data_IF_327936011778
#
_entry.id   IF_327936011778
#
_cell.length_a   1.000
_cell.length_b   1.000
_cell.length_c   1.000
_cell.angle_alpha   90.00
_cell.angle_beta   90.00
_cell.angle_gamma   90.00
#
_symmetry.space_group_name_H-M   'P 1'
#
loop_
_entity.id
_entity.type
_entity.pdbx_description
1 polymer ?
#
# COMPACT_ATOMS: atom_id res chain seq x y z
N UNK A 1 -22.26 5.69 11.80
CA UNK A 1 -20.40 5.76 12.47
C UNK A 1 -20.85 6.30 13.73
N UNK A 2 -20.44 5.53 14.34
CA UNK A 2 -19.71 5.60 15.93
C UNK A 2 -18.72 6.85 16.24
N UNK A 3 -18.09 7.95 17.10
CA UNK A 3 -17.41 8.42 17.41
C UNK A 3 -16.81 7.98 19.53
N UNK A 4 -15.97 8.07 19.66
CA UNK A 4 -15.73 8.26 20.75
C UNK A 4 -14.69 8.96 21.40
N UNK A 5 -14.36 9.43 22.58
CA UNK A 5 -13.20 9.79 23.33
C UNK A 5 -12.41 8.71 23.52
N UNK A 6 -11.02 8.64 23.07
CA UNK A 6 -10.09 7.69 23.24
C UNK A 6 -8.79 8.60 23.68
N UNK A 7 -7.74 7.74 24.51
CA UNK A 7 -6.08 8.14 24.50
C UNK A 7 -5.44 6.65 23.57
N UNK A 8 -5.03 7.27 22.97
CA UNK A 8 -3.86 5.79 22.39
C UNK A 8 -2.87 5.69 22.63
N UNK A 9 -2.12 4.40 23.01
CA UNK A 9 -0.74 4.17 23.68
C UNK A 9 -0.20 4.75 22.33
N UNK A 10 0.63 5.45 21.91
CA UNK A 10 1.70 4.86 21.10
C UNK A 10 3.25 4.40 21.73
N UNK A 11 3.68 3.85 20.85
CA UNK A 11 5.33 3.09 21.01
C UNK A 11 6.57 4.12 21.49
N UNK A 12 6.06 5.38 21.25
CA UNK A 12 7.22 6.22 21.04
C UNK A 12 7.26 7.22 22.30
N UNK A 13 5.40 7.41 22.67
CA UNK A 13 5.25 8.62 23.65
C UNK A 13 4.78 7.70 25.16
N UNK A 14 5.45 8.03 26.14
CA UNK A 14 5.44 8.33 27.44
C UNK A 14 4.05 8.27 28.09
N UNK A 15 3.14 8.99 27.33
CA UNK A 15 1.80 9.71 27.31
C UNK A 15 0.72 9.28 26.50
N UNK A 16 -0.24 8.75 27.03
CA UNK A 16 -1.76 8.20 25.78
C UNK A 16 -1.68 9.75 25.00
N UNK A 17 -2.00 9.37 23.79
CA UNK A 17 -2.33 10.30 23.07
C UNK A 17 -3.62 10.72 22.47
N UNK A 18 -4.30 11.87 23.02
CA UNK A 18 -5.84 11.98 23.29
C UNK A 18 -6.28 12.33 21.71
N UNK A 19 -7.31 11.31 21.92
CA UNK A 19 -7.97 11.63 20.10
C UNK A 19 -9.62 11.13 20.18
N UNK A 20 -10.16 11.03 19.26
CA UNK A 20 -11.07 10.52 18.58
C UNK A 20 -10.96 8.89 17.60
N UNK A 21 -11.75 8.34 18.32
CA UNK A 21 -11.63 6.78 18.02
C UNK A 21 -12.73 6.68 17.32
N UNK A 22 -12.74 6.34 16.20
CA UNK A 22 -14.31 6.15 14.91
C UNK A 22 -14.68 4.34 14.38
N UNK A 23 -16.07 4.21 14.88
CA UNK A 23 -16.29 2.53 14.12
C UNK A 23 -17.12 2.87 13.14
N UNK A 24 -16.64 2.16 11.79
CA UNK A 24 -17.04 1.77 10.72
C UNK A 24 -17.64 0.12 10.41
N UNK A 25 -18.81 0.41 10.07
CA UNK A 25 -18.55 -1.74 9.52
C UNK A 25 -17.72 -2.14 8.62
N UNK A 26 -16.18 -1.58 8.72
CA UNK A 26 -14.96 -2.46 7.71
C UNK A 26 -13.89 -1.63 8.43
N UNK A 27 -14.15 -1.01 9.87
CA UNK A 27 -12.82 -0.18 10.03
C UNK A 27 -12.97 0.19 11.60
N UNK A 28 -11.67 0.27 12.04
CA UNK A 28 -11.36 1.22 13.23
C UNK A 28 -10.90 2.36 13.27
N UNK A 29 -10.84 3.73 13.25
CA UNK A 29 -9.59 4.41 13.03
C UNK A 29 -10.19 5.57 14.46
N UNK A 30 -8.49 5.79 14.56
CA UNK A 30 -8.19 6.91 15.55
C UNK A 30 -7.53 8.50 14.82
N UNK A 31 -8.24 8.91 15.21
CA UNK A 31 -7.34 10.39 14.93
C UNK A 31 -7.23 11.33 16.37
N UNK A 32 -5.69 11.68 16.38
CA UNK A 32 -4.92 12.74 17.54
C UNK A 32 -5.87 13.98 17.23
N UNK A 33 -6.11 14.20 18.60
CA UNK A 33 -6.51 15.71 18.53
C UNK A 33 -5.64 16.99 17.59
N UNK A 34 -4.36 16.77 18.01
CA UNK A 34 -2.99 17.50 17.69
C UNK A 34 -2.97 16.54 15.53
N UNK A 35 -3.58 17.83 14.86
CA UNK A 35 -3.58 17.39 13.59
C UNK A 35 -1.92 16.58 12.83
N UNK A 36 -2.09 15.23 12.31
CA UNK A 36 -1.04 14.42 11.70
C UNK A 36 0.09 14.18 12.79
N UNK A 37 -0.14 14.16 14.15
CA UNK A 37 0.42 13.56 15.14
C UNK A 37 0.70 12.39 15.15
N UNK A 38 -0.85 11.47 15.21
CA UNK A 38 -1.28 9.95 15.19
C UNK A 38 -2.56 9.90 14.64
N UNK A 39 -2.29 9.40 13.49
CA UNK A 39 -3.87 8.60 12.47
C UNK A 39 -3.57 7.01 12.64
N UNK A 40 -4.56 6.29 12.81
CA UNK A 40 -4.42 4.86 12.30
C UNK A 40 -5.66 4.24 12.16
N UNK A 41 -6.00 2.91 11.16
CA UNK A 41 -6.71 2.87 10.59
C UNK A 41 -6.49 1.08 10.61
N UNK A 42 -7.71 1.00 11.43
CA UNK A 42 -7.60 -0.79 11.55
C UNK A 42 -8.55 -1.30 10.80
N UNK A 43 -8.58 -2.04 9.61
CA UNK A 43 -9.32 -3.09 8.94
C UNK A 43 -10.08 -3.95 10.24
N UNK A 44 -11.12 -4.10 10.65
CA UNK A 44 -11.93 -4.70 11.31
C UNK A 44 -11.73 -6.75 11.07
N UNK A 45 -11.62 -6.58 9.73
CA UNK A 45 -11.44 -7.96 9.23
C UNK A 45 -10.04 -8.92 9.49
N UNK A 46 -8.85 -7.21 9.89
CA UNK A 46 -7.71 -7.94 10.59
C UNK A 46 -8.01 -8.44 12.39
N UNK A 47 -9.04 -7.27 12.62
CA UNK A 47 -9.22 -7.56 14.01
C UNK A 47 -9.31 -9.22 14.68
N UNK A 48 -8.20 -9.90 15.67
CA UNK A 48 -8.73 -10.81 16.29
C UNK A 48 -9.03 -10.98 17.94
N UNK A 49 -8.70 -9.83 18.50
CA UNK A 49 -9.12 -9.72 20.14
C UNK A 49 -9.78 -8.54 20.24
N UNK A 50 -10.45 -8.83 21.37
CA UNK A 50 -10.52 -7.16 21.93
C UNK A 50 -10.71 -7.59 23.35
N UNK A 51 -9.99 -6.83 24.35
CA UNK A 51 -9.59 -7.06 25.43
C UNK A 51 -10.07 -6.04 26.17
N UNK A 52 -10.86 -6.49 27.63
CA UNK A 52 -10.86 -5.24 28.84
C UNK A 52 -9.05 -5.23 29.38
N UNK A 53 -8.93 -4.13 29.95
CA UNK A 53 -7.78 -3.66 30.43
C UNK A 53 -8.26 -3.07 31.61
N UNK A 54 -8.22 -2.99 32.55
CA UNK A 54 -8.83 -2.07 33.83
C UNK A 54 -7.40 -2.20 34.98
N UNK A 55 -6.83 -0.69 34.73
CA UNK A 55 -5.71 -0.18 35.92
C UNK A 55 -6.20 0.62 36.02
N UNK A 56 -4.82 0.86 37.84
CA UNK A 56 -5.24 1.74 38.79
C UNK A 56 -4.79 3.07 38.14
N UNK A 57 -4.50 3.52 37.25
CA UNK A 57 -3.33 4.73 36.76
C UNK A 57 -3.81 5.06 35.51
N UNK A 58 -3.45 5.97 34.98
CA UNK A 58 -4.18 6.96 33.47
C UNK A 58 -4.84 5.61 32.09
N UNK A 59 -4.58 4.90 32.36
CA UNK A 59 -5.24 3.69 31.41
C UNK A 59 -6.28 3.45 32.15
N UNK A 60 -7.14 4.22 32.79
CA UNK A 60 -8.69 3.58 33.22
C UNK A 60 -9.41 3.69 32.12
N UNK A 61 -10.43 2.38 32.02
CA UNK A 61 -11.01 1.92 30.62
C UNK A 61 -10.82 1.70 29.62
N UNK A 62 -9.80 1.13 29.69
CA UNK A 62 -8.58 0.71 28.66
C UNK A 62 -9.60 -0.61 27.77
N UNK A 63 -9.23 -0.35 26.23
CA UNK A 63 -9.31 -1.14 25.36
C UNK A 63 -8.12 -2.00 25.06
N UNK A 64 -7.92 -3.46 24.96
CA UNK A 64 -6.82 -3.83 23.71
C UNK A 64 -7.61 -4.55 22.70
N UNK A 65 -6.55 -3.87 21.39
CA UNK A 65 -6.96 -4.32 19.61
C UNK A 65 -6.49 -5.08 19.58
N UNK A 66 -5.83 -6.83 19.25
CA UNK A 66 -4.80 -7.50 18.79
C UNK A 66 -5.67 -7.76 17.66
N UNK A 67 -4.59 -7.73 16.61
CA UNK A 67 -4.67 -8.21 15.10
C UNK A 67 -4.82 -9.30 15.29
N UNK A 68 -4.93 -9.87 13.74
CA UNK A 68 -3.87 -11.46 13.35
C UNK A 68 -2.65 -11.56 13.10
N UNK A 69 -1.98 -10.29 12.62
CA UNK A 69 -0.41 -10.38 12.88
C UNK A 69 0.40 -9.98 14.04
N UNK A 70 -0.82 -10.13 15.34
CA UNK A 70 -0.42 -9.90 16.42
C UNK A 70 0.26 -8.39 17.04
N UNK A 71 -0.25 -8.02 16.20
CA UNK A 71 -0.16 -6.14 16.82
C UNK A 71 -1.05 -5.85 17.52
N UNK A 72 -0.53 -4.85 18.80
CA UNK A 72 -1.25 -4.24 19.92
C UNK A 72 -1.72 -3.08 20.13
N UNK A 73 -3.04 -3.01 20.14
CA UNK A 73 -3.26 -1.21 19.70
C UNK A 73 -3.51 -0.83 21.05
N UNK A 74 -3.70 -0.30 22.11
CA UNK A 74 -3.77 0.27 23.40
C UNK A 74 -4.94 1.44 23.64
N UNK A 75 -6.64 1.69 23.42
CA UNK A 75 -6.70 2.54 23.90
C UNK A 75 -7.49 2.92 24.99
N UNK A 76 -7.00 3.86 25.72
CA UNK A 76 -7.78 4.13 27.10
C UNK A 76 -8.70 5.12 27.47
N UNK A 77 -9.31 5.66 28.16
CA UNK A 77 -10.44 6.89 28.50
C UNK A 77 -11.33 6.87 27.75
N UNK A 78 -11.89 5.26 27.40
CA UNK A 78 -12.74 5.27 26.85
C UNK A 78 -14.07 5.38 27.36
N UNK A 79 -15.22 6.36 27.39
CA UNK A 79 -16.75 6.70 27.47
C UNK A 79 -17.72 5.26 26.81
N UNK A 80 -18.30 4.59 28.28
CA UNK A 80 -19.10 3.74 27.64
C UNK A 80 -18.25 2.30 26.23
N UNK A 81 -17.12 1.84 26.96
CA UNK A 81 -15.76 1.04 26.21
C UNK A 81 -17.15 -0.47 26.27
N UNK A 82 -17.90 -0.50 27.63
CA UNK A 82 -18.52 -2.07 26.73
C UNK A 82 -19.29 -2.30 25.39
N UNK A 83 -20.27 -0.73 25.50
CA UNK A 83 -21.04 -0.87 24.56
C UNK A 83 -20.18 -0.69 23.31
N UNK A 84 -18.91 -0.20 23.54
CA UNK A 84 -17.72 -0.59 22.36
C UNK A 84 -17.57 -1.78 21.59
N UNK A 85 -17.27 -2.41 22.48
CA UNK A 85 -16.94 -3.81 22.75
C UNK A 85 -18.27 -4.49 21.69
N UNK A 86 -19.38 -4.41 22.47
CA UNK A 86 -20.09 -5.25 22.10
C UNK A 86 -20.41 -5.00 20.15
N UNK A 87 -20.63 -3.20 19.83
CA UNK A 87 -20.13 -3.01 18.88
C UNK A 87 -19.47 -3.86 18.03
N UNK A 88 -18.19 -3.34 17.94
CA UNK A 88 -17.18 -4.71 17.70
C UNK A 88 -17.33 -5.74 17.35
N UNK A 89 -17.76 -6.64 18.19
CA UNK A 89 -18.21 -7.80 18.29
C UNK A 89 -19.15 -8.17 17.43
N UNK A 90 -20.11 -7.11 17.27
CA UNK A 90 -21.57 -7.23 16.35
C UNK A 90 -20.96 -7.20 14.68
N UNK A 91 -20.52 -6.08 14.66
CA UNK A 91 -19.85 -5.85 13.08
C UNK A 91 -18.70 -7.08 12.98
N UNK A 92 -17.82 -7.53 13.64
CA UNK A 92 -17.14 -8.88 13.02
C UNK A 92 -17.70 -10.10 13.19
N UNK A 93 -19.48 -9.95 13.70
CA UNK A 93 -20.16 -11.08 12.79
C UNK A 93 -20.42 -11.26 11.94
N UNK A 94 -20.87 -10.16 11.35
CA UNK A 94 -21.24 -9.82 10.00
C UNK A 94 -19.99 -9.69 8.98
N UNK A 95 -18.76 -9.73 9.76
CA UNK A 95 -17.73 -10.13 7.78
C UNK A 95 -17.64 -11.28 7.57
N UNK A 96 -17.63 -11.42 6.29
CA UNK A 96 -17.66 -13.13 5.81
C UNK A 96 -16.40 -13.11 6.14
N UNK A 97 -15.95 -14.15 7.29
CA UNK A 97 -14.19 -14.83 7.35
C UNK A 97 -14.16 -15.40 6.38
N UNK A 98 -12.75 -14.78 6.10
CA UNK A 98 -12.21 -15.53 4.40
C UNK A 98 -11.55 -16.40 4.42
N UNK A 99 -12.25 -17.33 3.50
CA UNK A 99 -11.55 -18.57 3.58
C UNK A 99 -10.36 -18.11 2.87
N UNK A 100 -9.02 -18.57 3.29
CA UNK A 100 -7.80 -18.90 3.32
C UNK A 100 -7.63 -17.45 2.27
N UNK A 101 -6.85 -16.39 2.90
CA UNK A 101 -6.18 -15.49 2.08
C UNK A 101 -4.44 -15.61 1.83
N UNK A 102 -4.01 -15.80 0.44
CA UNK A 102 -3.12 -16.24 0.47
C UNK A 102 -1.75 -15.16 0.79
N UNK A 103 -0.94 -15.16 1.83
CA UNK A 103 -0.10 -14.24 2.32
C UNK A 103 0.20 -14.25 1.24
N UNK A 104 1.24 -13.26 1.00
CA UNK A 104 2.26 -12.90 -0.26
C UNK A 104 3.77 -13.94 0.71
N UNK A 105 3.72 -14.81 0.65
CA UNK A 105 5.05 -15.17 1.10
C UNK A 105 5.66 -16.04 -0.36
N UNK A 106 7.06 -14.98 -0.49
CA UNK A 106 7.58 -16.25 -1.51
C UNK A 106 8.18 -17.61 -1.44
N UNK A 107 7.12 -18.02 -1.88
CA UNK A 107 7.26 -19.94 -2.40
C UNK A 107 7.62 -20.25 -3.68
N UNK A 108 8.80 -20.80 -3.91
CA UNK A 108 8.95 -21.07 -5.48
C UNK A 108 8.98 -22.87 -5.15
N UNK A 109 7.48 -23.12 -5.50
CA UNK A 109 6.92 -24.68 -5.80
C UNK A 109 6.20 -24.77 -6.83
N UNK A 110 6.95 -25.28 -7.53
CA UNK A 110 6.10 -25.67 -9.04
C UNK A 110 5.05 -27.08 -8.21
N UNK A 111 4.13 -27.01 -8.77
CA UNK A 111 3.01 -28.03 -8.73
C UNK A 111 2.44 -28.28 -10.25
N UNK A 112 2.56 -28.40 -11.57
CA UNK A 112 1.32 -28.65 -12.42
C UNK A 112 0.22 -29.45 -12.09
N UNK A 113 -1.19 -28.77 -12.29
CA UNK A 113 -2.22 -29.65 -12.61
C UNK A 113 -3.04 -28.90 -14.07
N UNK A 114 -2.99 -29.90 -15.03
CA UNK A 114 -3.38 -29.75 -16.33
C UNK A 114 -5.32 -29.65 -16.22
N UNK A 115 -5.48 -28.66 -16.19
CA UNK A 115 -6.84 -28.59 -17.01
C UNK A 115 -7.33 -27.60 -17.36
N UNK A 116 -8.03 -27.64 -18.83
CA UNK A 116 -7.96 -26.55 -19.92
C UNK A 116 -9.25 -25.53 -19.45
N UNK A 117 -8.85 -24.19 -18.88
CA UNK A 117 -9.08 -23.02 -19.26
C UNK A 117 -8.29 -22.01 -18.88
N UNK A 118 -8.22 -21.08 -20.58
CA UNK A 118 -7.11 -20.34 -20.39
C UNK A 118 -7.29 -18.96 -18.86
N UNK A 119 -6.69 -19.63 -17.98
CA UNK A 119 -6.87 -18.64 -16.68
C UNK A 119 -5.42 -18.18 -16.50
N UNK A 120 -5.51 -16.64 -16.84
CA UNK A 120 -4.15 -16.44 -16.99
C UNK A 120 -4.07 -16.31 -15.39
N UNK A 121 -2.69 -16.52 -14.84
CA UNK A 121 -2.30 -16.19 -13.45
C UNK A 121 -0.84 -14.79 -13.40
N UNK A 122 -1.14 -14.85 -12.29
CA UNK A 122 -0.06 -13.63 -11.99
C UNK A 122 1.12 -14.03 -12.06
N UNK A 123 2.19 -13.46 -12.53
CA UNK A 123 3.68 -13.47 -12.74
C UNK A 123 4.72 -12.70 -11.60
N UNK A 124 5.69 -12.90 -11.40
CA UNK A 124 6.50 -11.87 -10.84
C UNK A 124 6.95 -10.40 -11.06
N UNK A 125 7.19 -9.45 -10.47
CA UNK A 125 7.56 -8.56 -10.71
C UNK A 125 8.26 -8.37 -11.69
N UNK A 126 8.60 -7.01 -12.87
CA UNK A 126 9.28 -6.92 -13.76
C UNK A 126 10.29 -6.62 -13.36
N UNK A 127 10.49 -5.94 -12.73
CA UNK A 127 11.60 -5.24 -11.79
C UNK A 127 12.56 -6.11 -11.44
N UNK A 128 12.55 -7.11 -10.75
CA UNK A 128 13.47 -8.18 -10.58
C UNK A 128 13.82 -8.75 -11.37
N UNK A 129 13.33 -8.63 -12.79
CA UNK A 129 13.71 -9.53 -14.27
C UNK A 129 14.24 -8.80 -14.75
N UNK A 130 14.32 -7.67 -15.08
CA UNK A 130 14.86 -6.05 -15.77
C UNK A 130 15.47 -5.02 -14.92
N UNK A 131 16.64 -5.61 -13.88
CA UNK A 131 17.74 -4.80 -13.22
C UNK A 131 18.34 -4.37 -13.73
N UNK A 132 18.26 -2.65 -13.72
CA UNK A 132 18.61 -1.56 -14.27
C UNK A 132 20.11 -1.16 -13.92
N UNK A 133 20.94 -1.22 -14.47
CA UNK A 133 22.44 -0.70 -13.97
C UNK A 133 22.54 0.66 -12.93
N UNK A 134 23.34 0.52 -11.99
CA UNK A 134 22.84 1.56 -10.71
C UNK A 134 24.39 2.09 -10.68
N UNK A 135 25.01 3.05 -10.42
CA UNK A 135 25.70 3.76 -10.25
C UNK A 135 26.37 3.43 -8.46
N UNK A 136 27.92 3.10 -7.65
CA UNK A 136 27.82 2.80 -6.85
C UNK A 136 26.78 3.34 -5.44
N UNK A 137 27.31 5.18 -5.90
CA UNK A 137 26.65 6.11 -5.02
C UNK A 137 24.96 5.54 -5.30
N UNK A 138 24.25 5.64 -6.25
CA UNK A 138 23.19 5.36 -6.03
C UNK A 138 22.32 4.34 -5.39
N UNK A 139 23.48 3.15 -4.82
CA UNK A 139 22.91 1.73 -4.42
C UNK A 139 23.34 1.91 -2.94
N UNK A 140 24.47 2.85 -2.57
CA UNK A 140 24.67 3.37 -1.44
C UNK A 140 23.34 4.51 -1.13
N UNK A 141 23.15 5.63 -1.68
CA UNK A 141 22.02 6.28 -1.15
C UNK A 141 20.84 5.21 -1.29
N UNK A 142 20.53 4.53 -2.11
CA UNK A 142 19.04 3.30 -1.76
C UNK A 142 19.18 2.58 -0.71
N UNK A 143 20.33 2.51 -0.26
CA UNK A 143 20.40 1.71 1.34
C UNK A 143 20.25 2.60 2.13
N UNK A 144 20.88 3.80 2.39
CA UNK A 144 20.37 4.48 2.98
C UNK A 144 18.54 5.09 3.41
N UNK A 145 18.03 5.10 2.09
CA UNK A 145 16.83 5.01 2.47
C UNK A 145 16.23 3.58 2.90
N UNK A 146 16.18 2.88 2.66
CA UNK A 146 16.18 1.54 3.62
C UNK A 146 16.23 1.57 4.76
N UNK A 147 17.66 1.84 5.65
CA UNK A 147 17.77 1.78 6.72
C UNK A 147 16.52 2.73 7.38
N UNK A 148 16.31 3.73 6.73
CA UNK A 148 15.32 5.19 7.54
C UNK A 148 14.14 4.49 7.64
N UNK A 149 13.60 4.02 6.62
CA UNK A 149 11.92 2.83 6.09
C UNK A 149 12.00 1.98 7.73
N UNK A 150 12.96 1.14 7.66
CA UNK A 150 13.13 0.10 8.76
C UNK A 150 13.38 0.50 9.88
N UNK A 151 13.96 1.53 10.48
CA UNK A 151 14.03 2.71 11.58
C UNK A 151 12.06 2.92 11.91
N UNK A 152 11.67 3.40 10.70
CA UNK A 152 10.22 3.87 11.28
C UNK A 152 9.71 2.62 10.82
N UNK A 153 9.50 1.74 10.27
CA UNK A 153 8.97 0.36 10.93
C UNK A 153 9.15 -0.45 12.44
N UNK A 154 10.53 0.15 12.67
CA UNK A 154 10.81 -0.75 14.01
C UNK A 154 9.56 0.11 14.67
N UNK A 155 9.71 1.24 14.64
CA UNK A 155 9.12 2.48 15.45
C UNK A 155 7.37 2.70 15.62
N UNK A 156 7.04 2.55 14.39
CA UNK A 156 5.91 2.82 13.71
C UNK A 156 4.60 1.62 13.37
N UNK A 157 5.38 0.96 13.48
CA UNK A 157 4.70 -0.33 12.90
C UNK A 157 4.58 -0.59 11.43
N UNK A 158 4.57 -1.43 10.82
CA UNK A 158 4.36 -2.13 9.08
C UNK A 158 3.15 -2.24 8.86
N UNK A 159 2.67 -1.83 7.15
CA UNK A 159 1.90 -2.64 6.66
C UNK A 159 0.70 -1.48 7.03
N UNK A 160 -0.57 -2.35 7.17
CA UNK A 160 -2.14 -1.52 6.89
C UNK A 160 -2.49 -1.02 8.03
N UNK A 161 -1.78 -1.47 9.60
CA UNK A 161 -2.37 -0.83 10.53
C UNK A 161 -0.89 -0.29 11.32
N UNK A 162 0.01 0.68 10.43
CA UNK A 162 1.38 1.35 10.74
C UNK A 162 0.31 2.92 11.52
N UNK A 163 1.10 3.05 12.37
CA UNK A 163 0.86 4.53 12.61
C UNK A 163 1.02 5.68 11.65
N UNK A 164 0.12 6.04 11.21
CA UNK A 164 0.54 7.22 10.44
C UNK A 164 0.51 8.70 11.06
N UNK A 165 2.14 9.20 10.71
CA UNK A 165 2.72 9.91 11.18
C UNK A 165 3.15 11.07 10.39
N UNK A 166 3.72 12.60 10.93
CA UNK A 166 4.54 13.55 9.73
C UNK A 166 5.57 12.86 9.59
N UNK A 167 6.06 12.01 10.46
CA UNK A 167 7.39 11.34 9.63
C UNK A 167 7.40 10.82 8.43
N UNK A 168 6.35 9.73 8.45
CA UNK A 168 6.02 9.03 7.66
C UNK A 168 6.16 9.68 5.95
N UNK A 169 5.43 11.26 6.24
CA UNK A 169 5.28 12.09 5.42
C UNK A 169 7.16 12.82 4.48
N UNK A 170 7.42 12.86 5.71
CA UNK A 170 8.80 13.08 5.41
C UNK A 170 9.93 12.13 4.43
N UNK A 171 9.71 10.73 4.90
CA UNK A 171 9.67 9.65 4.19
C UNK A 171 9.51 9.61 2.95
N UNK A 172 8.40 9.68 3.07
CA UNK A 172 7.51 9.69 1.40
C UNK A 172 8.42 10.72 0.26
N UNK A 173 8.62 12.15 1.00
CA UNK A 173 9.12 13.31 0.20
C UNK A 173 10.60 12.95 -0.22
N UNK A 174 11.48 12.43 1.22
CA UNK A 174 12.68 11.95 0.34
C UNK A 174 13.70 10.60 -0.38
N UNK A 175 11.80 10.01 -1.17
CA UNK A 175 12.19 8.94 -1.95
C UNK A 175 11.97 7.77 -1.21
N UNK A 176 11.28 6.69 -1.49
CA UNK A 176 10.84 5.17 -1.34
C UNK A 176 11.54 4.62 -2.23
N UNK A 177 12.58 3.58 -1.41
CA UNK A 177 13.55 2.67 -1.67
C UNK A 177 12.34 1.96 -3.02
N UNK A 178 13.44 1.28 -4.18
CA UNK A 178 12.45 0.51 -5.37
C UNK A 178 12.18 -0.69 -4.64
N UNK A 179 12.74 -1.28 -3.81
CA UNK A 179 12.45 -2.57 -3.23
C UNK A 179 10.87 -2.63 -1.99
N UNK A 180 10.70 -1.30 -1.44
CA UNK A 180 9.57 -1.21 -0.44
C UNK A 180 8.29 -0.40 -1.69
N UNK A 181 8.72 0.12 -2.91
CA UNK A 181 7.39 0.77 -3.80
C UNK A 181 6.55 0.07 -3.61
N UNK A 182 6.52 -1.16 -4.04
CA UNK A 182 5.64 -1.63 -4.66
C UNK A 182 4.37 -2.72 -3.10
N UNK A 183 4.81 -2.43 -1.97
CA UNK A 183 4.38 -2.38 -0.68
C UNK A 183 3.60 -0.64 -0.65
N UNK A 184 4.75 0.17 -0.36
CA UNK A 184 4.05 1.33 0.24
C UNK A 184 3.11 2.12 -0.74
N UNK A 185 3.41 1.91 -2.23
CA UNK A 185 2.13 2.68 -2.75
C UNK A 185 1.33 2.04 -2.70
N UNK A 186 1.08 0.52 -2.87
CA UNK A 186 -0.62 -0.07 -2.28
C UNK A 186 -1.34 0.03 -0.93
N UNK A 187 -0.18 0.45 -0.02
CA UNK A 187 -0.63 0.75 1.30
C UNK A 187 -1.22 2.65 1.18
N UNK A 188 -0.47 3.46 0.29
CA UNK A 188 -0.85 4.47 0.94
C UNK A 188 -2.05 5.33 0.11
N UNK A 189 -1.73 4.41 -1.06
CA UNK A 189 -3.40 4.64 -2.23
C UNK A 189 -4.42 4.11 -1.90
N UNK A 190 -4.47 3.06 -1.03
CA UNK A 190 -5.44 2.19 -0.11
C UNK A 190 -5.71 1.05 -1.49
N UNK A 191 -5.17 1.46 -2.23
CA UNK A 191 -4.79 -0.05 -3.44
C UNK A 191 -5.34 -1.76 -2.75
N UNK A 192 -4.52 -1.59 -1.61
CA UNK A 192 -4.24 -2.66 -0.92
C UNK A 192 -5.60 -3.41 -0.28
N UNK A 193 -6.76 -2.43 -0.08
CA UNK A 193 -8.02 -2.42 0.77
C UNK A 193 -9.49 -2.93 -0.48
N UNK A 194 -8.61 -2.20 -1.71
CA UNK A 194 -9.55 -2.65 -2.77
C UNK A 194 -9.57 -4.09 -3.13
N UNK A 195 -8.38 -4.31 -3.47
CA UNK A 195 -7.16 -5.65 -3.28
C UNK A 195 -8.13 -6.96 -2.88
N UNK A 196 -8.16 -6.60 -1.46
CA UNK A 196 -8.48 -7.42 -0.12
C UNK A 196 -10.31 -7.53 0.11
N UNK A 197 -10.53 -6.45 -0.61
CA UNK A 197 -12.45 -6.28 -0.69
C UNK A 197 -12.54 -7.26 -1.57
N UNK A 198 -12.05 -6.75 -2.62
CA UNK A 198 -12.38 -7.97 -3.67
C UNK A 198 -12.08 -8.97 -4.68
N UNK A 199 -11.76 -10.37 -3.66
CA UNK A 199 -11.00 -11.22 -4.55
C UNK A 199 -10.97 -11.79 -5.35
N UNK A 200 -9.74 -12.05 -6.34
CA UNK A 200 -9.77 -12.51 -8.05
C UNK A 200 -10.88 -11.42 -8.78
N UNK A 201 -10.86 -10.29 -8.44
CA UNK A 201 -11.87 -9.48 -9.47
C UNK A 201 -10.80 -9.06 -10.28
N UNK A 202 -9.38 -8.76 -10.36
CA UNK A 202 -8.76 -8.14 -10.99
C UNK A 202 -8.58 -9.68 -12.61
N UNK A 203 -8.51 -10.48 -11.89
CA UNK A 203 -8.23 -12.22 -12.81
C UNK A 203 -9.58 -12.18 -13.10
N UNK A 204 -11.08 -11.88 -12.99
CA UNK A 204 -12.21 -11.26 -13.43
C UNK A 204 -12.07 -10.76 -14.87
N UNK A 205 -11.60 -9.76 -14.44
CA UNK A 205 -11.43 -8.26 -15.51
C UNK A 205 -11.08 -8.91 -16.80
N UNK A 206 -9.56 -9.30 -15.99
CA UNK A 206 -8.54 -9.57 -16.97
C UNK A 206 -9.47 -10.73 -18.28
N UNK A 207 -9.99 -12.02 -17.33
CA UNK A 207 -10.49 -12.91 -18.48
C UNK A 207 -11.73 -12.63 -19.45
N UNK A 208 -12.63 -11.02 -19.01
CA UNK A 208 -13.46 -10.35 -19.53
C UNK A 208 -13.06 -9.50 -20.41
N UNK A 209 -11.74 -8.95 -20.49
CA UNK A 209 -11.59 -7.76 -20.96
C UNK A 209 -10.72 -8.53 -22.28
N UNK A 210 -10.00 -9.29 -22.00
CA UNK A 210 -9.15 -10.12 -22.64
C UNK A 210 -9.68 -10.88 -23.86
N UNK A 211 -9.24 -10.51 -25.20
CA UNK A 211 -9.67 -11.08 -26.80
C UNK A 211 -10.92 -10.01 -27.13
N UNK A 212 -11.37 -9.50 -26.23
CA UNK A 212 -12.86 -8.57 -27.26
C UNK A 212 -11.96 -7.25 -27.88
N UNK A 213 -12.68 -7.02 -29.28
CA UNK A 213 -11.96 -6.03 -30.17
C UNK A 213 -12.77 -5.20 -30.21
N UNK A 214 -12.44 -3.95 -29.60
CA UNK A 214 -13.77 -2.72 -29.73
C UNK A 214 -12.42 -1.64 -29.98
N UNK A 215 -12.89 -0.36 -30.31
CA UNK A 215 -12.30 1.01 -30.57
C UNK A 215 -11.17 1.01 -29.58
N UNK A 216 -11.28 1.06 -28.41
CA UNK A 216 -10.20 1.04 -27.08
C UNK A 216 -9.34 0.30 -27.30
N UNK A 217 -9.33 -1.37 -27.72
CA UNK A 217 -8.51 -2.05 -27.56
C UNK A 217 -7.68 -1.82 -28.53
N UNK A 218 -8.11 -1.82 -29.76
CA UNK A 218 -7.64 -1.27 -31.10
C UNK A 218 -6.55 -0.16 -30.84
N UNK A 219 -6.61 0.71 -29.82
CA UNK A 219 -5.60 1.58 -29.25
C UNK A 219 -4.72 1.43 -28.91
N UNK A 220 -5.30 0.76 -27.62
CA UNK A 220 -4.52 0.58 -26.74
C UNK A 220 -3.49 -0.42 -27.63
N UNK A 221 -3.73 -1.37 -28.56
CA UNK A 221 -2.58 -2.22 -29.04
C UNK A 221 -1.94 -1.60 -29.92
N UNK A 222 -1.90 -0.36 -30.70
CA UNK A 222 -0.83 0.63 -31.68
C UNK A 222 -0.05 1.62 -30.36
N UNK A 223 -0.53 1.41 -28.78
CA UNK A 223 0.08 1.96 -28.15
C UNK A 223 1.31 1.42 -27.34
N UNK A 224 1.03 0.09 -26.95
CA UNK A 224 1.89 -0.64 -26.58
C UNK A 224 3.17 -0.83 -26.79
N UNK A 225 3.50 -0.72 -28.09
CA UNK A 225 4.63 -1.34 -29.14
C UNK A 225 5.62 0.15 -28.72
N UNK A 226 4.95 1.39 -28.48
CA UNK A 226 5.49 2.61 -28.64
C UNK A 226 5.94 3.31 -27.46
N UNK A 227 5.31 3.15 -26.32
CA UNK A 227 4.67 3.33 -24.83
C UNK A 227 6.39 2.70 -24.15
N UNK A 228 6.92 3.51 -23.66
CA UNK A 228 8.18 3.40 -22.94
C UNK A 228 9.59 2.68 -23.66
N UNK A 229 9.85 2.58 -24.76
CA UNK A 229 10.86 2.30 -25.64
C UNK A 229 12.06 1.99 -25.78
N UNK A 230 12.77 2.54 -24.22
CA UNK A 230 13.88 2.46 -24.25
C UNK A 230 13.96 1.89 -22.53
N UNK A 231 13.13 1.09 -22.07
CA UNK A 231 12.42 0.44 -20.88
C UNK A 231 12.83 -1.32 -21.51
N UNK A 232 13.75 -2.03 -21.05
CA UNK A 232 13.77 -3.71 -21.28
C UNK A 232 12.76 -4.42 -21.03
N UNK A 233 12.42 -4.42 -20.46
CA UNK A 233 11.18 -4.93 -19.62
C UNK A 233 9.77 -4.26 -21.17
N UNK A 234 9.23 -3.80 -21.76
CA UNK A 234 9.01 -3.18 -22.52
C UNK A 234 9.24 -3.32 -23.41
N UNK A 235 10.45 -4.35 -23.98
CA UNK A 235 11.25 -4.49 -25.24
C UNK A 235 10.72 -6.15 -25.78
N UNK A 236 10.12 -6.77 -24.35
CA UNK A 236 10.08 -7.76 -24.38
C UNK A 236 8.50 -8.41 -24.30
N UNK A 237 8.06 -9.70 -25.11
CA UNK A 237 6.98 -9.75 -24.96
C UNK A 237 6.12 -10.01 -23.97
N UNK A 238 6.81 -10.61 -22.45
CA UNK A 238 6.37 -10.31 -20.91
C UNK A 238 5.53 -8.84 -20.83
N UNK A 239 6.17 -8.15 -20.82
CA UNK A 239 6.29 -6.92 -20.30
C UNK A 239 5.42 -6.01 -21.40
N UNK A 240 5.26 -6.36 -22.23
CA UNK A 240 4.10 -5.57 -22.98
C UNK A 240 2.55 -6.56 -23.23
N UNK A 241 2.87 -7.63 -23.15
CA UNK A 241 1.32 -8.42 -22.39
C UNK A 241 1.06 -8.10 -21.20
N UNK A 242 2.18 -8.03 -20.54
CA UNK A 242 1.56 -7.23 -18.86
C UNK A 242 0.93 -6.40 -19.07
N UNK A 243 1.46 -5.00 -19.80
CA UNK A 243 0.52 -3.72 -20.09
C UNK A 243 -0.72 -3.97 -20.81
N UNK A 244 -0.48 -4.72 -21.72
CA UNK A 244 -1.63 -5.10 -22.46
C UNK A 244 -3.25 -5.60 -21.51
N UNK A 245 -2.90 -6.13 -20.45
CA UNK A 245 -3.68 -7.18 -19.47
C UNK A 245 -4.19 -6.07 -18.73
N UNK A 246 -2.83 -5.02 -18.46
CA UNK A 246 -3.84 -4.08 -17.24
C UNK A 246 -4.64 -3.00 -18.22
N UNK A 247 -4.25 -2.54 -19.24
CA UNK A 247 -4.65 -1.53 -19.49
C UNK A 247 -6.39 -2.13 -20.19
N UNK A 248 -6.08 -2.94 -20.87
CA UNK A 248 -7.73 -3.33 -21.14
C UNK A 248 -8.50 -3.93 -19.78
N UNK A 249 -8.21 -4.42 -18.51
CA UNK A 249 -8.80 -4.59 -17.59
C UNK A 249 -9.40 -3.53 -17.14
N UNK A 250 -8.65 -2.47 -17.02
CA UNK A 250 -8.81 -0.90 -16.67
C UNK A 250 -9.82 -0.56 -17.59
N UNK A 251 -10.10 -0.45 -18.53
CA UNK A 251 -10.95 0.05 -19.99
C UNK A 251 -12.16 -0.77 -19.59
N UNK A 252 -12.08 -1.91 -19.46
CA UNK A 252 -13.18 -2.77 -19.28
C UNK A 252 -14.02 -2.37 -17.72
N UNK A 253 -13.30 -2.10 -16.76
CA UNK A 253 -13.71 -1.45 -15.21
C UNK A 253 -14.42 -0.39 -15.64
N UNK A 254 -13.98 0.20 -16.26
CA UNK A 254 -14.06 1.91 -16.81
C UNK A 254 -14.46 2.71 -18.20
N UNK A 255 -15.65 1.71 -18.70
CA UNK A 255 -16.33 2.03 -20.00
C UNK A 255 -16.43 3.28 -20.22
N UNK A 256 -16.94 3.77 -19.39
CA UNK A 256 -17.43 5.67 -19.65
C UNK A 256 -15.69 5.98 -19.90
N UNK A 257 -14.65 5.77 -19.26
CA UNK A 257 -13.42 7.07 -19.56
C UNK A 257 -12.81 5.42 -20.54
N UNK A 258 -12.81 4.60 -20.97
CA UNK A 258 -12.53 3.86 -21.98
C UNK A 258 -10.50 4.12 -21.33
N UNK A 259 -9.97 4.73 -22.65
CA UNK A 259 -8.44 4.33 -23.03
C UNK A 259 -8.28 6.16 -23.30
N UNK A 260 -7.09 6.82 -22.62
CA UNK A 260 -7.17 7.94 -23.81
C UNK A 260 -5.72 8.04 -23.57
N UNK A 261 -5.26 8.47 -24.88
CA UNK A 261 -3.97 8.26 -25.55
C UNK A 261 -3.01 9.56 -25.23
N UNK A 262 -3.25 10.21 -23.81
CA UNK A 262 -2.15 10.72 -23.24
C UNK A 262 -1.03 10.36 -23.37
N UNK A 263 0.28 11.00 -24.30
CA UNK A 263 1.65 10.73 -24.13
C UNK A 263 2.04 10.60 -22.77
N UNK A 264 2.41 9.13 -22.70
CA UNK A 264 3.14 8.74 -21.93
C UNK A 264 4.61 9.39 -21.43
N UNK A 265 3.98 11.26 -20.92
CA UNK A 265 5.42 11.93 -20.57
C UNK A 265 5.79 11.13 -18.83
N UNK A 266 6.10 9.92 -19.24
CA UNK A 266 6.78 9.39 -17.95
C UNK A 266 7.95 9.41 -17.80
N UNK A 267 8.90 10.03 -19.10
CA UNK A 267 10.35 9.70 -19.74
C UNK A 267 11.01 10.77 -18.84
N UNK A 268 10.41 11.82 -18.07
CA UNK A 268 11.08 13.18 -18.22
C UNK A 268 10.64 13.19 -15.86
N UNK A 269 10.00 12.15 -15.46
CA UNK A 269 10.96 12.16 -13.86
C UNK A 269 12.03 11.61 -13.45
N UNK A 270 12.32 10.63 -14.28
CA UNK A 270 13.67 10.11 -13.82
C UNK A 270 15.12 11.04 -14.13
N UNK A 271 14.88 11.73 -15.56
CA UNK A 271 15.45 12.75 -15.95
C UNK A 271 16.48 13.87 -15.11
N UNK A 272 15.37 14.77 -14.55
CA UNK A 272 15.80 15.73 -13.83
C UNK A 272 16.32 15.36 -12.54
N UNK A 273 16.67 13.84 -12.00
CA UNK A 273 16.82 13.72 -10.72
C UNK A 273 18.91 13.70 -10.78
N UNK A 274 18.98 13.37 -12.10
CA UNK A 274 20.21 13.24 -12.63
C UNK A 274 20.95 14.75 -12.89
N UNK A 275 19.89 15.29 -13.41
CA UNK A 275 20.42 17.01 -13.64
C UNK A 275 21.20 17.42 -12.73
N UNK A 276 20.15 17.68 -11.31
CA UNK A 276 20.41 18.97 -10.38
C UNK A 276 22.12 18.54 -9.53
N UNK A 277 22.40 17.20 -9.70
CA UNK A 277 23.33 16.93 -8.94
C UNK A 277 24.81 17.38 -9.75
N UNK A 278 24.82 17.93 -11.09
CA UNK A 278 25.95 18.72 -11.59
C UNK A 278 25.94 20.43 -11.75
N UNK A 279 24.66 21.11 -11.55
CA UNK A 279 24.87 22.62 -11.23
C UNK A 279 25.59 22.88 -10.26
N UNK A 280 26.11 22.15 -8.71
CA UNK A 280 26.62 23.06 -7.61
C UNK A 280 28.16 22.99 -7.63
N UNK A 281 28.40 22.34 -8.53
CA UNK A 281 30.11 21.93 -8.77
C UNK A 281 30.91 23.39 -9.52
N UNK A 282 30.02 23.99 -9.90
CA UNK A 282 30.38 24.91 -11.32
C UNK A 282 30.48 25.92 -10.96
N UNK A 283 30.42 26.78 -9.95
CA UNK A 283 30.61 28.20 -9.14
C UNK A 283 31.61 28.40 -8.00
N UNK A 284 32.53 27.85 -7.83
CA UNK A 284 33.23 28.48 -7.28
C UNK A 284 34.92 28.40 -7.80
N UNK A 285 34.91 29.10 -9.07
CA UNK A 285 36.22 29.28 -9.41
C UNK A 285 36.41 30.58 -10.46
N UNK A 286 35.63 31.79 -10.79
CA UNK A 286 36.17 32.68 -10.92
C UNK A 286 35.76 34.61 -10.08
N UNK A 287 36.80 34.03 -9.27
CA UNK A 287 37.44 36.01 -8.71
C UNK A 287 38.57 35.66 -8.40
N UNK A 288 39.20 36.75 -8.81
CA UNK A 288 40.88 37.30 -8.68
C UNK A 288 40.92 38.44 -7.49
#
# INVERSE_FOLDING_TARGET
>A
MGAWSAACGHPTTSRPVRGKLYLSPNYICFESRVKNLVCLVIPLRLLQVTERVDSHHSLSNALLLTTRNKVNFLFAQIEGRDFLIEKISELLAKIPQPKEIPCLEDDSTSLASSSSSASWEPEASLASRFELPRSQEAQEAETEKEKQWEEHFAEYGRGLCTYRTSKAQELVLAGIPDSLRGELWMLYSGAIHELETHPGYYRKAVSESMGKRNATSEEIERDLHRSLPEHPAFQSPQGINALRRLLNAYAWRNPAIGYCQDECLWEDADAEASSAENEDSDSEMESE
#
